data_IF_351996619109
#
_entry.id   IF_351996619109
#
_cell.length_a   1.000
_cell.length_b   1.000
_cell.length_c   1.000
_cell.angle_alpha   90.00
_cell.angle_beta   90.00
_cell.angle_gamma   90.00
#
_symmetry.space_group_name_H-M   'P 1'
#
loop_
_entity.id
_entity.type
_entity.pdbx_description
1 polymer ?
#
# COMPACT_ATOMS: atom_id res chain seq x y z
N UNK A 1 9.50 -18.61 1.65
CA UNK A 1 9.18 -18.65 0.43
C UNK A 1 10.45 -19.23 0.17
N UNK A 2 9.93 -20.32 -0.62
CA UNK A 2 11.22 -21.21 -1.56
C UNK A 2 10.62 -21.05 -2.80
N UNK A 3 11.67 -21.16 -3.80
CA UNK A 3 11.52 -21.37 -5.32
C UNK A 3 12.57 -21.95 -5.95
N UNK A 4 11.93 -22.60 -6.83
CA UNK A 4 13.08 -23.62 -7.82
C UNK A 4 12.79 -22.48 -9.36
N UNK A 5 13.73 -22.69 -10.08
CA UNK A 5 13.78 -22.18 -11.49
C UNK A 5 15.06 -23.25 -12.47
N UNK A 6 14.28 -23.90 -13.28
CA UNK A 6 15.19 -24.80 -13.75
C UNK A 6 15.52 -26.00 -13.01
N UNK A 7 14.73 -26.47 -11.97
CA UNK A 7 15.32 -27.15 -11.12
C UNK A 7 16.54 -26.53 -10.25
N UNK A 8 16.89 -25.83 -10.24
CA UNK A 8 17.63 -25.03 -8.91
C UNK A 8 16.95 -24.75 -8.17
N UNK A 9 17.32 -24.30 -7.02
CA UNK A 9 17.24 -23.33 -5.65
C UNK A 9 17.52 -22.10 -5.89
N UNK A 10 16.44 -21.47 -5.98
CA UNK A 10 17.15 -19.91 -5.93
C UNK A 10 16.97 -18.55 -4.77
N UNK A 11 17.77 -18.31 -4.41
CA UNK A 11 17.80 -17.50 -3.18
C UNK A 11 16.32 -16.46 -2.88
N UNK A 12 15.63 -16.73 -2.01
CA UNK A 12 14.33 -16.00 -1.74
C UNK A 12 14.73 -14.48 -1.58
N UNK A 13 15.67 -13.89 -1.50
CA UNK A 13 15.85 -12.49 -1.42
C UNK A 13 15.88 -11.94 -2.89
N UNK A 14 16.05 -12.73 -4.07
CA UNK A 14 15.64 -12.33 -5.16
C UNK A 14 13.99 -12.82 -5.60
N UNK A 15 13.49 -12.81 -4.73
CA UNK A 15 11.70 -12.42 -4.99
C UNK A 15 11.02 -11.69 -4.08
N UNK A 16 10.05 -10.90 -4.60
CA UNK A 16 9.72 -10.23 -3.93
C UNK A 16 8.24 -11.03 -3.69
N UNK A 17 7.16 -11.47 -3.41
CA UNK A 17 5.93 -11.88 -3.54
C UNK A 17 4.60 -11.17 -2.27
N UNK A 18 3.71 -10.00 -3.58
CA UNK A 18 2.62 -9.38 -3.31
C UNK A 18 1.36 -10.74 -3.17
N UNK A 19 0.71 -10.72 -2.00
CA UNK A 19 -0.33 -11.57 -1.71
C UNK A 19 -1.17 -11.44 -0.67
N UNK A 20 -2.65 -12.28 -0.76
CA UNK A 20 -3.49 -11.65 0.24
C UNK A 20 -3.62 -13.10 0.77
N UNK A 21 -3.27 -14.00 0.15
CA UNK A 21 -3.39 -15.78 0.09
C UNK A 21 -2.32 -15.89 1.36
N UNK A 22 -2.93 -17.28 2.64
CA UNK A 22 -2.13 -17.02 3.34
C UNK A 22 -0.67 -18.70 3.05
N UNK A 23 -1.09 -19.02 1.80
CA UNK A 23 -0.57 -20.18 1.33
C UNK A 23 -0.60 -20.02 -0.15
N UNK A 24 0.34 -19.88 -0.89
CA UNK A 24 -0.02 -19.77 -2.52
C UNK A 24 1.53 -20.21 -3.05
N UNK A 25 1.43 -20.98 -4.36
CA UNK A 25 2.15 -22.12 -5.11
C UNK A 25 1.91 -21.38 -6.60
N UNK A 26 3.07 -20.96 -7.12
CA UNK A 26 2.82 -20.35 -8.61
C UNK A 26 3.88 -21.08 -9.87
N UNK A 27 3.58 -21.20 -11.10
CA UNK A 27 4.19 -21.82 -11.90
C UNK A 27 3.92 -21.58 -13.03
N UNK A 28 4.83 -22.01 -14.14
CA UNK A 28 4.32 -21.45 -15.27
C UNK A 28 3.12 -21.71 -15.99
N UNK A 29 1.92 -22.50 -15.09
CA UNK A 29 0.71 -22.84 -15.73
C UNK A 29 -0.45 -22.41 -14.56
N UNK A 30 -0.07 -21.07 -14.14
CA UNK A 30 -0.64 -20.89 -12.99
C UNK A 30 -1.66 -19.58 -13.67
N UNK A 31 -1.09 -18.94 -14.89
CA UNK A 31 -1.47 -17.80 -15.79
C UNK A 31 -1.31 -16.61 -14.93
N UNK A 32 -0.19 -16.14 -14.78
CA UNK A 32 0.15 -14.95 -14.78
C UNK A 32 0.78 -13.90 -15.65
N UNK A 33 0.10 -13.08 -16.18
CA UNK A 33 1.21 -12.46 -16.72
C UNK A 33 2.45 -11.39 -16.81
N UNK A 34 3.34 -11.65 -18.11
CA UNK A 34 4.85 -10.79 -17.31
C UNK A 34 5.17 -9.43 -17.32
N UNK A 35 5.52 -8.97 -16.68
CA UNK A 35 6.25 -7.59 -16.54
C UNK A 35 7.65 -7.33 -17.20
N UNK A 36 8.30 -6.66 -17.16
CA UNK A 36 9.53 -5.75 -16.81
C UNK A 36 9.81 -4.38 -16.50
N UNK A 37 10.20 -4.13 -15.31
CA UNK A 37 11.29 -3.14 -15.34
C UNK A 37 12.77 -2.96 -15.56
N UNK A 38 13.10 -2.26 -16.34
CA UNK A 38 14.31 -2.62 -17.06
C UNK A 38 15.37 -1.68 -16.58
N UNK A 39 16.69 -1.50 -16.73
CA UNK A 39 17.83 -0.63 -16.69
C UNK A 39 17.44 0.89 -16.95
N UNK A 40 17.28 1.82 -16.31
CA UNK A 40 16.92 3.07 -16.49
C UNK A 40 16.03 3.64 -16.08
N UNK A 41 14.75 2.24 -15.85
CA UNK A 41 13.72 2.88 -15.12
C UNK A 41 13.29 3.21 -14.16
N UNK A 42 12.23 4.06 -13.27
CA UNK A 42 12.49 4.28 -11.65
C UNK A 42 12.02 3.05 -11.29
N UNK A 43 12.49 2.77 -10.51
CA UNK A 43 12.27 1.23 -9.70
C UNK A 43 10.94 1.20 -9.09
N UNK A 44 10.75 2.48 -8.35
CA UNK A 44 9.89 2.06 -7.18
C UNK A 44 8.52 2.64 -7.71
N UNK A 45 8.40 3.85 -8.73
CA UNK A 45 7.13 4.11 -9.42
C UNK A 45 6.63 2.99 -10.28
N UNK A 46 7.65 2.28 -11.11
CA UNK A 46 7.10 0.78 -11.68
C UNK A 46 6.74 0.24 -11.36
N UNK A 47 7.33 -0.34 -10.02
CA UNK A 47 6.89 -1.36 -8.75
C UNK A 47 5.28 -1.21 -8.51
N UNK A 48 5.33 0.33 -7.82
CA UNK A 48 3.69 0.76 -7.59
C UNK A 48 2.68 0.54 -8.74
N UNK A 49 3.11 0.92 -10.10
CA UNK A 49 2.25 0.24 -11.02
C UNK A 49 1.40 -0.80 -10.81
N UNK A 50 2.77 -2.26 -11.13
CA UNK A 50 2.77 -3.09 -11.13
C UNK A 50 2.01 -3.42 -10.03
N UNK A 51 2.12 -3.20 -8.63
CA UNK A 51 1.93 -3.93 -7.55
C UNK A 51 0.18 -3.20 -7.03
N UNK A 52 -0.40 -2.09 -8.22
CA UNK A 52 -1.84 -2.11 -8.31
C UNK A 52 -2.40 -2.94 -9.43
N UNK A 53 -1.59 -3.72 -10.18
CA UNK A 53 -2.12 -4.33 -11.24
C UNK A 53 -3.96 -5.15 -11.21
N UNK A 54 -4.57 -5.33 -11.73
CA UNK A 54 -6.08 -5.74 -11.96
C UNK A 54 -5.77 -7.36 -12.26
N UNK A 55 -4.34 -7.92 -12.38
CA UNK A 55 -4.10 -8.85 -13.02
C UNK A 55 -2.80 -9.55 -12.06
N UNK A 56 -2.95 -11.30 -11.97
CA UNK A 56 -1.69 -11.85 -11.56
C UNK A 56 -0.62 -11.34 -12.30
N UNK A 57 0.58 -11.06 -11.78
CA UNK A 57 1.76 -10.30 -12.56
C UNK A 57 2.84 -11.12 -12.07
N UNK A 58 3.93 -11.66 -12.81
CA UNK A 58 5.31 -11.57 -12.80
C UNK A 58 6.16 -10.75 -13.37
N UNK A 59 6.54 -9.75 -12.66
CA UNK A 59 7.59 -8.58 -13.21
C UNK A 59 8.81 -9.18 -12.78
N UNK A 60 9.87 -9.02 -13.76
CA UNK A 60 11.11 -9.14 -13.96
C UNK A 60 11.99 -8.00 -13.64
N UNK A 61 12.78 -7.78 -12.46
CA UNK A 61 13.53 -6.15 -12.54
C UNK A 61 14.58 -6.40 -12.36
N UNK A 62 15.52 -6.02 -13.51
CA UNK A 62 16.79 -6.16 -13.75
C UNK A 62 18.00 -5.90 -12.90
N UNK A 63 19.07 -6.84 -12.87
CA UNK A 63 19.78 -7.23 -11.90
C UNK A 63 20.39 -5.60 -11.57
N UNK A 64 20.57 -4.44 -12.36
CA UNK A 64 21.48 -3.54 -11.86
C UNK A 64 20.50 -3.04 -10.77
N UNK A 65 19.13 -3.57 -10.29
CA UNK A 65 18.33 -3.04 -8.96
C UNK A 65 18.75 -3.84 -7.94
N UNK A 66 19.78 -4.56 -7.88
CA UNK A 66 20.05 -5.62 -6.95
C UNK A 66 20.04 -5.13 -5.34
N UNK A 67 20.64 -3.74 -5.25
CA UNK A 67 20.64 -2.81 -4.44
C UNK A 67 19.57 -2.37 -3.71
N UNK A 68 19.05 -2.25 -4.11
CA UNK A 68 17.29 -1.26 -3.93
C UNK A 68 16.30 -2.66 -3.98
N UNK A 69 16.53 -3.67 -4.84
CA UNK A 69 15.51 -4.24 -4.84
C UNK A 69 14.95 -4.96 -3.56
N UNK A 70 15.60 -5.29 -2.02
CA UNK A 70 15.15 -5.87 -1.18
C UNK A 70 13.85 -4.81 -0.44
N UNK A 71 14.02 -3.24 -0.91
CA UNK A 71 13.04 -2.60 -0.80
C UNK A 71 11.64 -2.65 -1.45
N UNK A 72 11.43 -3.31 -2.48
CA UNK A 72 9.87 -3.85 -2.70
C UNK A 72 9.54 -4.14 -1.72
N UNK A 73 10.26 -4.98 -0.71
CA UNK A 73 9.10 -5.61 0.32
C UNK A 73 8.32 -4.81 1.27
N UNK A 74 8.46 -3.24 0.87
CA UNK A 74 7.50 -2.53 1.42
C UNK A 74 6.03 -2.35 1.30
N UNK A 75 5.96 -3.53 -0.99
CA UNK A 75 4.85 -3.03 -0.59
C UNK A 75 3.65 -4.75 -0.23
N UNK A 76 4.19 -5.19 0.66
CA UNK A 76 3.67 -6.71 1.58
C UNK A 76 3.24 -5.88 2.49
N UNK A 77 3.22 -4.95 2.80
CA UNK A 77 2.36 -4.39 4.22
C UNK A 77 1.24 -3.12 3.41
N UNK A 78 0.14 -2.87 4.83
CA UNK A 78 -0.33 -1.88 4.50
C UNK A 78 -1.00 -1.75 3.65
N UNK A 79 -1.46 -2.83 2.55
CA UNK A 79 -2.68 -2.61 1.83
C UNK A 79 -4.13 -3.21 1.86
N UNK A 80 -4.48 -2.73 1.03
CA UNK A 80 -6.03 -3.60 0.78
C UNK A 80 -6.17 -4.87 0.27
N UNK A 81 -6.87 -5.98 0.81
CA UNK A 81 -7.21 -6.78 0.58
C UNK A 81 -7.19 -6.96 -0.91
N UNK A 82 -6.43 -8.07 -1.67
CA UNK A 82 -6.71 -7.99 -3.34
C UNK A 82 -6.59 -9.44 -3.35
N UNK A 83 -7.59 -10.14 -4.70
CA UNK A 83 -7.56 -11.19 -4.84
C UNK A 83 -6.68 -10.90 -6.26
N UNK A 84 -5.55 -10.52 -6.56
CA UNK A 84 -4.54 -10.66 -7.32
C UNK A 84 -3.10 -10.58 -6.39
N UNK A 85 -1.93 -11.57 -7.12
CA UNK A 85 -1.07 -11.45 -6.91
C UNK A 85 0.40 -11.26 -7.43
N UNK A 86 1.22 -10.59 -7.61
CA UNK A 86 2.48 -10.04 -7.84
C UNK A 86 3.64 -10.40 -7.41
N UNK A 87 4.29 -10.91 -8.25
CA UNK A 87 5.57 -11.22 -8.01
C UNK A 87 6.67 -10.75 -8.86
N UNK A 88 7.75 -10.06 -7.67
CA UNK A 88 8.66 -9.65 -8.32
C UNK A 88 10.21 -10.36 -8.57
N UNK A 89 10.67 -10.55 -9.55
CA UNK A 89 11.88 -11.28 -9.87
C UNK A 89 13.06 -10.72 -10.19
N UNK A 90 14.33 -10.44 -9.51
CA UNK A 90 15.25 -9.84 -9.42
C UNK A 90 15.82 -10.83 -10.33
N UNK A 91 16.23 -10.60 -11.93
CA UNK A 91 16.60 -10.81 -12.65
C UNK A 91 16.43 -10.79 -14.07
N UNK A 92 16.78 -10.81 -15.65
CA UNK A 92 16.29 -10.59 -16.75
C UNK A 92 15.97 -11.57 -17.85
N UNK A 93 15.96 -12.76 -16.98
CA UNK A 93 14.82 -13.89 -18.07
C UNK A 93 14.19 -14.54 -16.78
N UNK A 94 13.30 -14.84 -17.11
CA UNK A 94 11.81 -15.82 -16.39
C UNK A 94 12.22 -17.35 -16.99
N UNK A 95 12.66 -18.36 -16.18
CA UNK A 95 13.07 -19.77 -16.60
C UNK A 95 12.30 -20.75 -17.53
N UNK A 96 12.09 -21.28 -18.07
CA UNK A 96 11.18 -22.13 -19.10
C UNK A 96 10.11 -23.03 -18.00
N UNK A 97 10.87 -23.53 -16.40
CA UNK A 97 10.10 -24.37 -15.87
C UNK A 97 10.31 -23.41 -14.39
N UNK A 98 9.55 -23.43 -13.21
CA UNK A 98 9.51 -22.82 -12.20
C UNK A 98 8.78 -22.89 -11.47
N UNK A 99 8.95 -22.94 -9.87
CA UNK A 99 7.98 -23.09 -9.14
C UNK A 99 8.13 -22.33 -7.83
N UNK A 100 7.20 -21.58 -7.60
CA UNK A 100 7.67 -20.46 -6.26
C UNK A 100 6.77 -20.77 -5.32
N UNK A 101 6.95 -21.29 -3.87
CA UNK A 101 5.98 -21.42 -2.92
C UNK A 101 6.32 -20.78 -1.65
N UNK A 102 4.94 -19.93 -1.57
CA UNK A 102 4.91 -19.07 -0.22
C UNK A 102 3.93 -19.63 0.80
N UNK A 103 4.30 -19.28 1.90
CA UNK A 103 3.04 -19.64 3.41
C UNK A 103 3.69 -18.42 4.19
N UNK A 104 2.70 -17.83 4.60
CA UNK A 104 2.80 -16.60 5.53
C UNK A 104 1.46 -16.28 6.18
N UNK A 105 1.74 -15.46 7.34
CA UNK A 105 0.61 -15.29 8.40
C UNK A 105 -0.16 -13.99 7.82
N UNK A 106 -1.78 -14.11 7.76
CA UNK A 106 -2.40 -13.01 6.77
C UNK A 106 -2.85 -12.22 8.68
N UNK A 107 -2.20 -10.64 8.43
CA UNK A 107 -3.00 -9.90 9.79
C UNK A 107 -4.43 -9.33 9.10
N UNK A 108 -5.54 -9.47 9.42
CA UNK A 108 -6.61 -8.40 8.92
C UNK A 108 -6.36 -7.10 10.28
N UNK A 109 -6.54 -6.28 9.36
CA UNK A 109 -6.49 -5.03 10.27
C UNK A 109 -7.87 -3.85 9.59
N UNK A 110 -8.82 -4.09 10.44
CA UNK A 110 -10.04 -3.28 10.35
C UNK A 110 -9.09 -1.79 10.59
N UNK A 111 -9.71 -0.59 9.62
CA UNK A 111 -9.86 0.59 9.70
C UNK A 111 -11.21 1.06 9.36
N UNK A 112 -10.96 2.33 9.75
CA UNK A 112 -12.16 3.09 10.06
C UNK A 112 -12.37 4.70 9.47
N UNK A 113 -12.95 5.19 8.63
CA UNK A 113 -12.93 6.89 8.99
C UNK A 113 -14.25 7.32 9.63
N UNK A 114 -13.91 8.34 10.17
CA UNK A 114 -15.21 9.31 10.81
C UNK A 114 -15.51 10.45 9.90
N UNK A 115 -16.76 10.32 9.34
CA UNK A 115 -17.31 11.41 8.54
C UNK A 115 -18.66 11.91 9.32
N UNK A 116 -18.25 13.48 9.20
CA UNK A 116 -19.69 14.45 9.54
C UNK A 116 -20.06 15.22 8.83
N UNK A 117 -21.69 15.42 8.29
CA UNK A 117 -22.31 15.94 7.71
C UNK A 117 -22.53 17.42 7.48
N UNK A 118 -22.42 18.58 6.84
CA UNK A 118 -23.19 19.65 7.43
C UNK A 118 -23.83 19.92 5.93
N UNK A 119 -25.20 19.63 5.60
CA UNK A 119 -25.81 20.02 4.35
C UNK A 119 -25.99 21.15 3.93
N UNK A 120 -25.85 21.55 2.90
CA UNK A 120 -25.74 23.02 2.32
C UNK A 120 -27.34 23.68 1.89
N UNK A 121 -27.23 24.91 1.93
CA UNK A 121 -28.80 25.12 1.87
C UNK A 121 -29.20 25.42 0.69
N UNK A 122 -28.64 25.86 -0.41
CA UNK A 122 -28.74 25.84 -1.86
C UNK A 122 -27.93 25.50 -2.67
N UNK A 123 -26.73 24.97 -2.58
CA UNK A 123 -26.19 23.96 -3.37
C UNK A 123 -25.55 22.82 -2.96
N UNK A 124 -26.75 21.99 -2.48
CA UNK A 124 -26.15 20.73 -1.53
C UNK A 124 -25.41 20.01 -2.49
N UNK A 125 -25.54 20.01 -3.50
CA UNK A 125 -24.92 18.93 -4.31
C UNK A 125 -23.00 19.35 -4.92
N UNK A 126 -22.97 20.23 -4.52
CA UNK A 126 -21.40 21.03 -4.28
C UNK A 126 -20.93 20.78 -3.04
N UNK A 127 -19.89 19.93 -3.27
CA UNK A 127 -19.25 19.52 -1.83
C UNK A 127 -17.39 20.24 -1.21
N UNK A 128 -17.83 20.55 -0.30
CA UNK A 128 -16.29 20.84 0.28
C UNK A 128 -15.85 19.89 1.32
N UNK A 129 -14.60 20.07 0.75
CA UNK A 129 -13.83 18.76 2.31
C UNK A 129 -12.92 19.14 2.60
N UNK A 130 -13.05 18.98 4.39
CA UNK A 130 -11.81 19.29 4.89
C UNK A 130 -11.61 17.91 5.86
N UNK A 131 -10.63 17.49 5.31
CA UNK A 131 -9.87 16.14 6.16
C UNK A 131 -8.27 16.22 6.58
N UNK A 132 -8.21 15.43 7.06
CA UNK A 132 -6.94 14.90 8.47
C UNK A 132 -6.98 13.58 8.53
N UNK A 133 -5.68 12.91 8.94
CA UNK A 133 -6.05 11.91 9.39
C UNK A 133 -5.50 12.00 10.82
N UNK A 134 -6.30 10.60 11.58
CA UNK A 134 -5.83 10.77 13.66
C UNK A 134 -4.99 9.54 13.64
N UNK A 135 -4.42 8.77 12.67
CA UNK A 135 -3.53 7.51 13.07
C UNK A 135 -2.11 8.05 12.68
N UNK A 136 -0.96 7.99 13.33
CA UNK A 136 -0.05 7.98 13.94
C UNK A 136 0.98 7.06 14.07
N UNK A 137 2.30 6.97 13.83
CA UNK A 137 3.24 5.69 13.78
C UNK A 137 2.78 4.33 15.42
N UNK A 138 2.62 5.73 16.44
CA UNK A 138 2.33 4.93 17.37
C UNK A 138 3.49 4.66 18.54
N UNK A 139 3.47 3.44 19.11
CA UNK A 139 4.76 3.00 19.75
C UNK A 139 5.84 2.21 19.41
N UNK A 140 6.78 2.96 18.69
CA UNK A 140 7.66 1.89 18.18
C UNK A 140 9.30 1.70 18.85
N UNK A 141 9.91 1.42 17.74
CA UNK A 141 11.92 1.29 18.59
C UNK A 141 12.05 3.05 19.45
N UNK A 142 12.41 3.09 20.67
CA UNK A 142 13.10 4.68 21.22
C UNK A 142 13.92 5.66 20.57
N UNK A 143 13.44 6.64 20.54
CA UNK A 143 14.41 7.53 20.50
C UNK A 143 14.72 8.51 21.41
N UNK A 144 16.17 8.87 21.95
CA UNK A 144 16.33 9.43 23.65
C UNK A 144 15.52 8.86 24.41
N UNK A 145 14.87 7.83 24.73
CA UNK A 145 14.30 6.89 25.81
C UNK A 145 12.64 6.87 25.54
N UNK A 146 12.15 7.85 24.61
CA UNK A 146 10.64 8.09 24.42
C UNK A 146 10.62 7.09 23.44
N UNK A 147 9.22 6.11 23.38
CA UNK A 147 8.69 5.07 22.06
C UNK A 147 7.36 5.86 21.82
N UNK A 148 6.86 6.41 22.19
CA UNK A 148 5.18 6.87 21.86
C UNK A 148 5.61 8.48 20.49
N UNK A 149 5.99 8.20 19.55
CA UNK A 149 5.51 9.02 18.54
C UNK A 149 4.69 9.85 18.54
N UNK A 150 4.20 11.14 18.84
CA UNK A 150 2.98 11.50 19.26
C UNK A 150 1.98 12.63 18.22
N UNK A 151 2.83 12.41 17.14
CA UNK A 151 1.70 13.11 16.05
C UNK A 151 1.11 14.42 15.98
N UNK A 152 1.74 15.27 16.69
CA UNK A 152 1.37 16.68 17.46
C UNK A 152 1.22 17.37 15.76
N UNK A 153 1.83 17.27 14.92
CA UNK A 153 2.30 18.29 13.82
C UNK A 153 1.77 17.50 12.32
N UNK A 154 1.85 15.90 12.71
CA UNK A 154 1.42 15.11 11.74
C UNK A 154 0.44 14.04 12.37
N UNK A 155 -0.74 14.22 12.54
CA UNK A 155 -1.64 14.74 11.82
C UNK A 155 -2.30 15.63 12.70
N UNK A 156 -2.10 15.34 14.19
CA UNK A 156 -3.25 16.07 15.48
C UNK A 156 -3.55 17.54 14.99
N UNK A 157 -2.67 18.43 14.68
CA UNK A 157 -2.91 20.10 14.07
C UNK A 157 -4.28 19.91 13.23
N UNK A 158 -4.12 19.21 11.88
CA UNK A 158 -4.60 18.97 11.38
C UNK A 158 -6.07 18.13 11.28
N UNK A 159 -6.15 17.21 12.52
CA UNK A 159 -7.84 16.85 12.96
C UNK A 159 -8.29 17.95 13.51
N UNK A 160 -7.37 18.63 14.86
CA UNK A 160 -8.12 19.72 15.63
C UNK A 160 -8.42 20.86 14.51
N UNK A 161 -8.31 21.23 13.57
CA UNK A 161 -8.55 22.01 12.48
C UNK A 161 -9.85 21.48 11.91
N UNK A 162 -10.30 20.63 11.50
CA UNK A 162 -11.36 19.81 10.75
C UNK A 162 -12.03 20.15 12.50
N UNK A 163 -11.92 19.56 13.30
CA UNK A 163 -13.33 19.66 14.38
C UNK A 163 -13.13 20.76 14.61
N UNK A 164 -12.41 22.05 14.46
CA UNK A 164 -12.73 23.43 15.07
C UNK A 164 -13.42 23.62 13.92
N UNK A 165 -13.51 23.62 12.50
CA UNK A 165 -13.86 24.34 11.73
C UNK A 165 -15.58 23.56 11.40
N UNK A 166 -15.64 22.25 12.01
CA UNK A 166 -16.92 21.54 11.90
C UNK A 166 -17.69 22.28 12.98
N UNK A 167 -17.50 22.36 13.93
CA UNK A 167 -18.00 23.31 14.70
C UNK A 167 -18.17 24.47 14.68
N UNK A 168 -17.21 25.54 13.62
CA UNK A 168 -17.52 26.97 13.50
C UNK A 168 -18.42 27.12 12.49
N UNK A 169 -18.27 26.26 10.95
CA UNK A 169 -19.82 26.17 10.25
C UNK A 169 -20.76 26.19 10.62
N UNK A 170 -20.82 24.77 11.57
CA UNK A 170 -22.26 24.21 12.47
C UNK A 170 -23.03 25.60 13.28
N UNK A 171 -22.04 25.98 13.79
CA UNK A 171 -22.54 27.45 14.49
C UNK A 171 -23.38 28.75 13.74
N UNK A 172 -23.12 28.71 12.55
CA UNK A 172 -23.15 29.98 11.60
C UNK A 172 -24.41 29.26 10.80
N UNK A 173 -24.49 28.46 10.27
CA UNK A 173 -25.69 27.50 9.89
C UNK A 173 -25.56 28.19 8.22
N UNK A 174 -24.99 28.68 7.67
CA UNK A 174 -25.42 29.99 6.54
C UNK A 174 -24.30 29.63 5.37
N UNK A 175 -23.78 28.24 5.50
CA UNK A 175 -23.07 26.96 4.07
C UNK A 175 -24.19 26.98 2.68
N UNK A 176 -23.21 27.52 1.86
CA UNK A 176 -23.80 27.65 0.69
C UNK A 176 -23.97 25.60 0.39
N UNK A 177 -22.97 25.07 -0.02
CA UNK A 177 -22.17 24.12 -0.26
C UNK A 177 -22.47 23.39 0.81
N UNK A 178 -22.30 21.66 0.77
CA UNK A 178 -22.68 20.80 1.75
C UNK A 178 -20.82 20.45 1.97
N UNK A 179 -20.86 20.58 3.40
CA UNK A 179 -19.84 20.40 3.79
C UNK A 179 -19.41 19.33 4.66
N UNK A 180 -17.99 18.44 3.81
CA UNK A 180 -17.81 17.09 4.86
C UNK A 180 -16.56 17.13 5.53
N UNK A 181 -16.35 16.77 6.46
CA UNK A 181 -15.45 16.59 7.51
C UNK A 181 -15.47 15.09 8.11
N UNK A 182 -13.73 14.78 7.46
CA UNK A 182 -13.15 13.49 7.62
C UNK A 182 -12.24 13.39 8.10
N UNK A 183 -12.15 12.72 8.97
CA UNK A 183 -10.82 12.08 9.66
C UNK A 183 -10.40 10.43 9.41
#
# INVERSE_FOLDING_TARGET
>A
LSATFDDENIDPQKIVLITSEPEITINQSSGFETGRIKKGDELFESSLSFAGSPKNMIVLVDSSFASNFPRLSFFKYERFKSDKNIVFILGNELPKKFSIVARHEVKEQKLANVVGLLPGRTRKEEFVIFSGHYDHLGVRKPINGDSIYNGANDDAAGITAVILLAKYFASLKNNERTLVFAA
#
